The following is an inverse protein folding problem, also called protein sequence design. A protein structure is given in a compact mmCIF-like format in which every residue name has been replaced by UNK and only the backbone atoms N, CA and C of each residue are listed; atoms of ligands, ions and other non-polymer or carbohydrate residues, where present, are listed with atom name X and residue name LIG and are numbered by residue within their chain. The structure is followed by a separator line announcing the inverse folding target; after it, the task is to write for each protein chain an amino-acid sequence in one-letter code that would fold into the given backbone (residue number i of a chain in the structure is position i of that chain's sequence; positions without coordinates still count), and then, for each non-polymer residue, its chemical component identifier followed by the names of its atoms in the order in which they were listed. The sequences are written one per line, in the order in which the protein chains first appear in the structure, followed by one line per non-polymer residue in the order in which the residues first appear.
data_IF_717315339438
#
_entry.id   IF_717315339438
#
_cell.length_a   1.000
_cell.length_b   1.000
_cell.length_c   1.000
_cell.angle_alpha   90.00
_cell.angle_beta   90.00
_cell.angle_gamma   90.00
#
_symmetry.space_group_name_H-M   'P 1'
#
loop_
_entity.id
_entity.type
_entity.pdbx_description
1 polymer ?
#
# COMPACT_ATOMS: atom_id res chain seq x y z
N UNK A 1 26.00 -10.89 -19.31
CA UNK A 1 24.51 -11.17 -19.62
C UNK A 1 23.73 -11.12 -18.36
N UNK A 2 23.58 -9.81 -18.02
CA UNK A 2 23.13 -9.62 -16.63
C UNK A 2 21.46 -9.82 -16.61
N UNK A 3 21.43 -11.12 -16.24
CA UNK A 3 19.53 -11.55 -15.79
C UNK A 3 19.53 -10.10 -15.20
N UNK A 4 18.58 -8.87 -14.98
CA UNK A 4 17.85 -8.22 -14.12
C UNK A 4 17.06 -9.32 -13.98
N UNK A 5 17.29 -10.09 -12.64
CA UNK A 5 15.94 -10.97 -11.88
C UNK A 5 15.04 -9.26 -11.54
N UNK A 6 13.15 -9.79 -12.26
CA UNK A 6 12.46 -8.85 -12.10
C UNK A 6 12.23 -9.18 -10.77
N UNK A 7 12.19 -8.35 -9.71
CA UNK A 7 12.37 -8.34 -8.23
C UNK A 7 11.17 -8.02 -8.11
N UNK A 8 10.29 -9.18 -7.61
CA UNK A 8 8.70 -8.44 -7.26
C UNK A 8 8.39 -7.64 -6.22
N UNK A 9 8.73 -6.37 -6.86
CA UNK A 9 8.15 -4.77 -6.59
C UNK A 9 6.52 -4.69 -6.83
N UNK A 10 6.16 -5.74 -8.12
CA UNK A 10 5.45 -5.18 -8.71
C UNK A 10 4.16 -5.77 -7.88
N UNK A 11 3.98 -6.56 -7.50
CA UNK A 11 2.95 -7.45 -6.73
C UNK A 11 2.84 -6.97 -5.47
N UNK A 12 3.43 -6.37 -4.20
CA UNK A 12 3.81 -5.41 -3.48
C UNK A 12 3.20 -3.90 -3.35
N UNK A 13 3.23 -2.97 -4.18
CA UNK A 13 3.11 -1.90 -4.78
C UNK A 13 1.30 -1.78 -5.84
N UNK A 14 1.16 -3.21 -6.05
CA UNK A 14 -0.21 -2.97 -6.78
C UNK A 14 -1.37 -3.21 -5.63
N UNK A 15 -1.31 -4.50 -4.67
CA UNK A 15 -2.03 -4.83 -3.81
C UNK A 15 -1.90 -3.80 -2.73
N UNK A 16 -0.95 -3.20 -2.73
CA UNK A 16 -0.99 -1.75 -1.51
C UNK A 16 -1.51 -0.67 -1.99
N UNK A 17 -1.72 -0.48 -3.44
CA UNK A 17 -2.28 0.79 -4.26
C UNK A 17 -4.11 0.60 -3.72
N UNK A 18 -4.47 -1.22 -4.92
CA UNK A 18 -5.77 -1.74 -4.30
C UNK A 18 -6.32 -1.00 -3.51
N UNK A 19 -5.43 -2.01 -2.11
CA UNK A 19 -6.16 -1.79 -0.87
C UNK A 19 -6.52 -0.81 -0.31
N UNK A 20 -5.77 0.64 -0.67
CA UNK A 20 -5.80 1.54 -0.19
C UNK A 20 -7.22 2.46 -0.84
N UNK A 21 -7.26 2.24 -2.30
CA UNK A 21 -8.78 2.40 -3.28
C UNK A 21 -9.77 1.78 -2.39
N UNK A 22 -9.77 0.73 -1.93
CA UNK A 22 -10.74 0.23 -1.29
C UNK A 22 -10.92 0.48 -0.03
N UNK A 23 -9.75 0.62 0.77
CA UNK A 23 -10.07 1.39 2.22
C UNK A 23 -10.63 3.18 2.39
N UNK A 24 -10.69 3.61 1.05
CA UNK A 24 -11.28 5.15 1.18
C UNK A 24 -12.50 4.61 0.70
N UNK A 25 -12.80 4.24 0.08
CA UNK A 25 -14.07 3.50 -1.08
C UNK A 25 -15.32 2.94 0.29
N UNK A 26 -14.81 1.72 0.91
CA UNK A 26 -15.20 0.94 1.99
C UNK A 26 -15.98 1.78 3.13
N UNK A 27 -14.77 2.29 3.23
CA UNK A 27 -15.23 3.11 4.65
C UNK A 27 -15.39 4.34 4.95
N UNK A 28 -15.77 4.84 4.14
CA UNK A 28 -16.26 6.83 4.17
C UNK A 28 -15.74 7.51 4.98
N UNK A 29 -14.69 7.37 5.37
CA UNK A 29 -13.84 7.81 6.50
C UNK A 29 -14.06 9.48 6.28
N UNK A 30 -14.46 10.40 7.32
CA UNK A 30 -14.29 11.65 7.80
C UNK A 30 -13.02 12.07 7.46
N UNK A 31 -13.26 12.85 6.43
CA UNK A 31 -11.48 13.68 5.99
C UNK A 31 -10.50 13.21 6.32
N UNK A 32 -10.38 13.05 8.09
CA UNK A 32 -9.22 12.87 9.17
C UNK A 32 -8.71 11.70 9.02
N UNK A 33 -9.90 10.93 9.06
CA UNK A 33 -9.28 9.29 9.24
C UNK A 33 -8.89 8.78 7.93
N UNK A 34 -9.59 9.41 6.25
CA UNK A 34 -9.01 9.05 5.48
C UNK A 34 -7.19 9.55 5.01
N UNK A 35 -6.66 10.66 6.00
CA UNK A 35 -5.14 10.85 5.33
C UNK A 35 -4.67 10.25 6.78
N UNK A 36 -5.11 9.54 7.76
CA UNK A 36 -4.48 8.92 9.46
C UNK A 36 -4.13 7.17 7.95
N UNK A 37 -5.27 6.79 7.44
CA UNK A 37 -5.59 5.34 6.47
C UNK A 37 -4.25 5.69 5.53
N UNK A 38 -3.84 6.93 4.70
CA UNK A 38 -2.84 7.02 4.09
C UNK A 38 -1.55 6.87 4.54
N UNK A 39 -1.65 7.34 5.54
CA UNK A 39 -0.04 7.08 6.71
C UNK A 39 0.53 5.83 7.31
N UNK A 40 -0.82 5.56 7.77
CA UNK A 40 -0.42 4.31 8.62
C UNK A 40 -0.42 2.55 7.46
N UNK A 41 -1.47 3.40 6.68
CA UNK A 41 -0.75 1.97 5.50
C UNK A 41 0.79 1.85 5.43
N UNK A 42 1.45 3.12 4.57
CA UNK A 42 3.00 2.72 4.12
C UNK A 42 3.47 2.13 5.35
N UNK A 43 3.67 2.57 7.01
CA UNK A 43 4.09 2.19 8.37
C UNK A 43 4.23 0.64 8.29
N UNK A 44 2.44 0.35 8.01
CA UNK A 44 2.50 -1.27 7.73
C UNK A 44 3.34 -2.00 6.67
N UNK A 45 3.37 -1.94 6.01
CA UNK A 45 4.29 -2.64 4.99
C UNK A 45 5.87 -2.22 5.15
N UNK A 46 5.82 -1.10 5.53
CA UNK A 46 7.76 -1.07 5.80
C UNK A 46 7.32 -2.04 7.22
N UNK A 47 6.60 -1.73 7.99
CA UNK A 47 7.10 -3.25 8.59
C UNK A 47 6.36 -4.50 8.23
N UNK A 48 6.27 -4.54 7.41
CA UNK A 48 5.94 -5.81 7.03
C UNK A 48 7.58 -6.32 5.74
N UNK A 49 7.62 -5.60 5.57
CA UNK A 49 9.10 -6.04 4.46
C UNK A 49 10.20 -5.77 5.54
N UNK A 50 10.53 -5.52 6.73
CA UNK A 50 11.92 -5.52 7.72
C UNK A 50 11.46 -6.72 8.08
#
# INVERSE_FOLDING_TARGET
MSKRSVSGQSLGGALWFGGWLFTLGFAQLVWWKAILGLVVWPYYLAVFLR
#
